data_IF_482656440445
#
_entry.id   IF_482656440445
#
_cell.length_a   1.000
_cell.length_b   1.000
_cell.length_c   1.000
_cell.angle_alpha   90.00
_cell.angle_beta   90.00
_cell.angle_gamma   90.00
#
_symmetry.space_group_name_H-M   'P 1'
#
loop_
_entity.id
_entity.type
_entity.pdbx_description
1 polymer ?
#
# COMPACT_ATOMS: atom_id res chain seq x y z
N UNK A 1 26.46 -12.94 22.59
CA UNK A 1 26.16 -12.54 21.12
C UNK A 1 26.00 -13.48 20.74
N UNK A 2 24.83 -14.22 19.92
CA UNK A 2 24.90 -14.95 18.68
C UNK A 2 25.31 -14.23 17.37
N UNK A 3 25.66 -15.17 16.27
CA UNK A 3 25.79 -14.62 15.18
C UNK A 3 24.14 -14.72 14.43
N UNK A 4 23.82 -15.60 14.70
CA UNK A 4 22.44 -16.04 14.09
C UNK A 4 21.34 -16.18 15.16
N UNK A 5 19.83 -15.56 14.69
CA UNK A 5 18.89 -16.06 15.28
C UNK A 5 18.19 -16.82 14.51
N UNK A 6 17.35 -17.86 14.80
CA UNK A 6 16.86 -18.47 13.94
C UNK A 6 15.00 -18.45 14.55
N UNK A 7 14.44 -17.76 13.35
CA UNK A 7 12.89 -17.51 13.59
C UNK A 7 12.19 -18.70 12.66
N UNK A 8 11.30 -19.90 13.74
CA UNK A 8 10.80 -20.63 12.98
C UNK A 8 9.33 -21.20 14.05
N UNK A 9 8.45 -21.39 13.21
CA UNK A 9 7.20 -22.17 13.53
C UNK A 9 7.47 -23.36 14.71
N UNK A 10 6.35 -23.46 16.15
CA UNK A 10 6.77 -24.18 16.82
C UNK A 10 6.38 -25.47 16.71
N UNK A 11 5.78 -25.97 15.58
CA UNK A 11 5.86 -27.37 14.69
C UNK A 11 6.79 -28.32 14.13
N UNK A 12 7.38 -26.67 13.33
CA UNK A 12 8.82 -27.25 12.75
C UNK A 12 10.10 -27.61 13.58
N UNK A 13 10.02 -27.90 14.57
CA UNK A 13 10.84 -27.80 15.95
C UNK A 13 12.01 -28.92 15.55
N UNK A 14 11.97 -29.84 15.06
CA UNK A 14 12.71 -31.09 14.44
C UNK A 14 13.35 -30.72 13.12
N UNK A 15 13.49 -29.70 12.50
CA UNK A 15 13.34 -29.27 11.33
C UNK A 15 14.47 -27.51 11.90
N UNK A 16 13.99 -26.77 13.11
CA UNK A 16 14.60 -25.75 13.27
C UNK A 16 15.63 -26.66 14.15
N UNK A 17 16.50 -27.55 14.95
CA UNK A 17 17.39 -28.51 15.36
C UNK A 17 18.03 -28.93 14.55
N UNK A 18 17.91 -29.98 12.87
CA UNK A 18 18.73 -30.43 11.97
C UNK A 18 19.10 -28.52 11.90
N UNK A 19 18.86 -27.48 11.36
CA UNK A 19 19.65 -26.34 10.85
C UNK A 19 20.31 -25.60 11.75
N UNK A 20 19.57 -26.07 13.14
CA UNK A 20 20.69 -25.69 14.63
C UNK A 20 22.12 -26.30 14.30
N UNK A 21 21.97 -27.48 14.11
CA UNK A 21 22.71 -28.43 14.23
C UNK A 21 23.92 -28.32 13.46
N UNK A 22 23.37 -28.30 12.14
CA UNK A 22 24.30 -27.94 11.25
C UNK A 22 25.06 -26.42 10.81
N UNK A 23 24.47 -25.52 11.34
CA UNK A 23 25.01 -24.24 11.48
C UNK A 23 26.08 -24.01 12.77
N UNK A 24 25.83 -24.66 13.49
CA UNK A 24 27.14 -24.86 14.91
C UNK A 24 27.94 -25.82 14.28
N UNK A 25 27.85 -27.03 13.83
CA UNK A 25 28.58 -27.50 13.05
C UNK A 25 30.03 -27.17 11.83
N UNK A 26 29.60 -26.04 11.22
CA UNK A 26 29.74 -25.11 10.67
C UNK A 26 30.52 -23.68 11.16
N UNK A 27 30.44 -23.72 12.72
CA UNK A 27 30.85 -22.90 13.94
C UNK A 27 30.59 -21.56 13.41
N UNK A 28 29.05 -21.47 13.79
CA UNK A 28 27.91 -20.19 14.00
C UNK A 28 27.99 -20.33 15.16
N UNK A 29 27.72 -19.54 16.26
CA UNK A 29 26.70 -19.32 17.20
C UNK A 29 25.43 -18.66 16.98
N UNK A 30 24.29 -20.09 17.22
CA UNK A 30 22.91 -19.67 17.04
C UNK A 30 22.10 -20.10 18.13
N UNK A 31 21.02 -18.79 18.15
CA UNK A 31 20.02 -18.52 19.18
C UNK A 31 18.93 -18.73 18.53
N UNK A 32 18.04 -19.66 19.22
CA UNK A 32 16.63 -20.10 19.06
C UNK A 32 15.31 -20.45 20.58
N UNK A 33 14.45 -20.43 20.70
CA UNK A 33 13.72 -20.06 21.74
C UNK A 33 14.04 -21.45 22.87
N UNK A 34 14.44 -22.56 22.41
CA UNK A 34 14.79 -23.69 22.94
C UNK A 34 16.26 -23.11 24.03
N UNK A 35 16.72 -21.92 23.65
CA UNK A 35 18.39 -21.81 24.84
C UNK A 35 17.59 -20.26 25.69
N UNK A 36 15.99 -20.04 25.94
CA UNK A 36 15.86 -19.78 26.50
C UNK A 36 15.89 -20.30 28.17
N UNK A 37 16.47 -19.62 29.25
CA UNK A 37 16.57 -19.58 30.15
C UNK A 37 15.20 -20.06 31.23
N UNK A 38 14.91 -20.79 32.08
CA UNK A 38 14.46 -20.64 33.19
C UNK A 38 13.87 -19.48 33.88
N UNK A 39 12.69 -19.15 34.12
CA UNK A 39 12.76 -18.24 34.91
C UNK A 39 12.38 -16.59 33.97
N UNK A 40 13.05 -16.40 32.40
CA UNK A 40 13.24 -15.61 31.76
C UNK A 40 12.17 -15.55 31.28
N UNK A 41 11.55 -13.70 30.93
CA UNK A 41 10.46 -13.65 30.14
C UNK A 41 10.56 -13.71 28.84
N UNK A 42 10.07 -14.58 28.03
CA UNK A 42 10.41 -14.99 26.70
C UNK A 42 10.32 -14.02 25.56
N UNK A 43 9.93 -13.05 25.67
CA UNK A 43 9.59 -11.33 24.95
C UNK A 43 10.69 -11.12 24.48
N UNK A 44 11.30 -10.54 25.85
CA UNK A 44 12.40 -9.61 26.33
C UNK A 44 13.69 -10.35 25.81
N UNK A 45 13.87 -11.75 25.95
CA UNK A 45 14.91 -13.03 25.87
C UNK A 45 14.96 -12.76 24.24
N UNK A 46 13.65 -13.34 23.52
CA UNK A 46 14.22 -13.51 22.42
C UNK A 46 13.79 -11.70 21.45
N UNK A 47 13.24 -10.42 21.75
CA UNK A 47 14.11 -9.30 21.50
C UNK A 47 15.36 -9.19 21.71
N UNK A 48 15.80 -9.69 22.73
CA UNK A 48 17.79 -9.03 23.14
C UNK A 48 18.28 -10.04 22.05
N UNK A 49 18.02 -11.13 21.84
CA UNK A 49 18.43 -12.12 20.77
C UNK A 49 18.45 -12.00 19.80
N UNK A 50 17.15 -11.31 18.76
CA UNK A 50 17.09 -11.11 17.84
C UNK A 50 17.76 -9.50 17.34
N UNK A 51 17.84 -8.49 18.21
CA UNK A 51 18.61 -7.58 18.08
C UNK A 51 20.03 -7.68 18.00
N UNK A 52 20.51 -8.60 19.10
CA UNK A 52 22.07 -8.79 18.97
C UNK A 52 22.49 -9.81 17.99
N UNK A 53 21.96 -10.42 17.40
CA UNK A 53 22.23 -11.28 16.01
C UNK A 53 22.59 -10.34 14.94
N UNK A 54 23.37 -10.79 14.44
CA UNK A 54 23.85 -10.33 13.03
C UNK A 54 22.98 -10.92 11.56
N UNK A 55 22.10 -12.17 12.03
CA UNK A 55 21.49 -12.42 10.86
C UNK A 55 20.10 -13.26 11.43
N UNK A 56 18.85 -12.42 11.34
CA UNK A 56 17.95 -13.65 11.62
C UNK A 56 17.27 -13.89 10.50
N UNK A 57 17.74 -15.41 10.65
CA UNK A 57 17.24 -16.85 9.82
C UNK A 57 15.70 -17.06 9.77
N UNK A 58 14.76 -16.87 8.78
CA UNK A 58 13.37 -17.19 9.07
C UNK A 58 12.79 -18.29 8.17
N UNK A 59 12.62 -19.28 8.94
CA UNK A 59 12.30 -20.80 8.25
C UNK A 59 10.61 -20.79 8.23
N UNK A 60 10.27 -20.75 6.86
CA UNK A 60 9.18 -20.46 5.77
C UNK A 60 8.97 -22.04 5.42
N UNK A 61 7.53 -22.41 6.64
CA UNK A 61 6.71 -23.92 6.63
C UNK A 61 5.31 -23.15 6.27
N UNK A 62 4.42 -24.25 6.10
CA UNK A 62 2.77 -24.28 6.10
C UNK A 62 2.48 -23.39 7.11
N UNK A 63 2.96 -23.51 8.58
CA UNK A 63 2.22 -22.72 9.67
C UNK A 63 3.19 -22.01 9.74
N UNK A 64 4.29 -21.47 9.19
CA UNK A 64 5.04 -20.02 9.68
C UNK A 64 4.16 -18.88 8.93
N UNK A 65 3.94 -19.60 7.31
CA UNK A 65 3.28 -18.27 7.10
C UNK A 65 1.62 -18.18 7.03
N UNK A 66 1.52 -19.01 8.18
CA UNK A 66 -0.31 -18.69 8.52
C UNK A 66 -0.16 -17.63 9.86
N UNK A 67 -1.10 -16.94 9.25
CA UNK A 67 -0.83 -15.58 10.35
C UNK A 67 -1.66 -16.05 11.87
N UNK A 68 -2.63 -17.01 11.63
CA UNK A 68 -2.56 -17.77 13.33
C UNK A 68 -2.05 -18.71 14.02
N UNK A 69 -0.66 -19.12 13.47
CA UNK A 69 -0.45 -19.98 13.81
C UNK A 69 1.53 -19.51 14.03
N UNK A 70 2.18 -18.59 13.02
CA UNK A 70 3.15 -17.99 12.49
C UNK A 70 3.58 -16.82 12.57
N UNK A 71 2.63 -15.87 13.26
CA UNK A 71 2.75 -14.26 13.57
C UNK A 71 4.14 -13.93 13.88
N UNK A 72 4.52 -14.40 15.03
CA UNK A 72 5.60 -13.87 15.88
C UNK A 72 6.69 -14.43 14.39
N UNK A 73 6.85 -15.42 13.73
CA UNK A 73 8.21 -15.62 12.74
C UNK A 73 8.18 -14.36 11.65
N UNK A 74 6.57 -14.47 11.27
CA UNK A 74 6.44 -13.08 10.52
C UNK A 74 7.02 -11.49 10.92
N UNK A 75 6.65 -11.31 11.92
CA UNK A 75 6.65 -10.14 13.22
C UNK A 75 8.41 -10.02 13.05
N UNK A 76 9.47 -11.12 13.26
CA UNK A 76 10.70 -11.21 13.94
C UNK A 76 11.34 -10.97 12.34
N UNK A 77 11.02 -12.07 11.30
CA UNK A 77 11.07 -11.47 9.74
C UNK A 77 11.40 -10.36 9.38
N UNK A 78 10.61 -9.73 9.83
CA UNK A 78 10.00 -8.31 9.22
C UNK A 78 10.64 -7.09 10.10
N UNK A 79 11.00 -7.55 11.49
CA UNK A 79 12.00 -6.31 12.15
C UNK A 79 13.52 -6.56 11.45
N UNK A 80 13.86 -8.10 11.07
CA UNK A 80 14.69 -8.13 10.43
C UNK A 80 15.07 -7.92 9.67
N UNK A 81 14.61 -7.90 8.42
CA UNK A 81 14.58 -7.10 7.34
C UNK A 81 14.42 -5.72 7.31
N UNK A 82 13.79 -4.58 8.29
CA UNK A 82 14.03 -3.53 8.60
C UNK A 82 15.52 -3.04 8.69
N UNK A 83 16.58 -4.02 9.08
CA UNK A 83 17.84 -3.68 10.11
C UNK A 83 18.97 -4.30 8.29
N UNK A 84 18.30 -4.81 7.72
CA UNK A 84 19.23 -5.53 6.18
C UNK A 84 20.11 -7.00 6.94
N UNK A 85 19.26 -7.46 7.99
CA UNK A 85 19.78 -8.75 8.82
C UNK A 85 18.76 -9.92 8.12
N UNK A 86 18.20 -10.04 6.92
CA UNK A 86 17.14 -10.97 6.93
C UNK A 86 17.80 -12.36 5.94
N UNK A 87 17.30 -13.20 6.03
CA UNK A 87 17.46 -14.63 4.99
C UNK A 87 16.51 -15.41 5.41
N UNK A 88 15.71 -15.38 4.31
CA UNK A 88 14.52 -16.61 4.51
C UNK A 88 14.99 -18.13 3.72
N UNK A 89 14.90 -19.41 4.58
CA UNK A 89 14.33 -20.57 3.96
C UNK A 89 13.40 -21.01 3.94
N UNK A 90 13.40 -21.80 2.98
CA UNK A 90 11.71 -22.10 2.57
C UNK A 90 11.64 -24.05 2.82
N UNK A 91 11.16 -24.24 4.06
CA UNK A 91 11.11 -25.55 4.50
C UNK A 91 9.80 -26.23 3.72
N UNK A 92 8.66 -25.73 3.60
CA UNK A 92 7.48 -26.30 2.58
C UNK A 92 7.43 -25.76 1.58
N UNK A 93 7.34 -26.52 0.32
CA UNK A 93 6.39 -25.31 -0.93
C UNK A 93 5.11 -24.37 -0.39
N UNK A 94 5.71 -23.13 0.10
CA UNK A 94 4.71 -22.02 -0.23
C UNK A 94 4.95 -20.88 -0.55
N UNK A 95 3.85 -19.82 -0.59
CA UNK A 95 4.28 -18.72 -0.84
C UNK A 95 4.88 -17.80 0.09
N UNK A 96 5.98 -17.29 0.10
CA UNK A 96 5.97 -15.87 1.45
C UNK A 96 5.37 -15.50 1.36
N UNK A 97 5.43 -15.28 3.07
CA UNK A 97 4.85 -14.19 3.18
C UNK A 97 4.88 -12.43 2.86
N UNK A 98 3.36 -11.56 2.86
CA UNK A 98 3.86 -10.51 2.63
C UNK A 98 5.27 -9.73 2.71
N UNK A 99 5.44 -8.96 1.97
CA UNK A 99 6.74 -7.86 2.34
C UNK A 99 8.48 -8.73 2.18
N UNK A 100 8.10 -10.43 1.67
CA UNK A 100 9.00 -11.11 1.50
C UNK A 100 9.48 -11.57 0.26
N UNK A 101 8.50 -11.41 -0.13
CA UNK A 101 9.09 -12.01 -2.24
C UNK A 101 9.46 -11.28 -3.37
N UNK A 102 10.59 -9.81 -2.74
CA UNK A 102 11.99 -9.49 -3.35
C UNK A 102 12.80 -9.92 -2.52
N UNK A 103 13.08 -10.74 -2.18
CA UNK A 103 14.22 -11.57 -1.74
C UNK A 103 14.29 -12.96 -2.13
N UNK A 104 15.16 -13.76 -2.17
CA UNK A 104 15.41 -14.63 -2.95
C UNK A 104 15.92 -15.90 -1.64
N UNK A 105 14.81 -17.15 -0.76
CA UNK A 105 14.89 -17.36 0.17
C UNK A 105 15.81 -18.63 -0.07
N UNK A 106 16.87 -19.46 0.45
CA UNK A 106 17.60 -20.66 0.63
C UNK A 106 16.45 -21.54 0.32
N UNK A 107 16.29 -22.11 -1.12
CA UNK A 107 14.83 -23.22 -1.22
C UNK A 107 15.41 -24.52 -0.80
N UNK A 108 14.80 -25.39 0.20
CA UNK A 108 15.33 -26.58 0.19
C UNK A 108 13.53 -27.67 0.23
N UNK A 109 12.95 -26.61 0.18
CA UNK A 109 11.50 -27.54 0.24
C UNK A 109 11.37 -28.74 -0.98
N UNK A 110 10.43 -30.02 -0.01
CA UNK A 110 10.49 -29.83 1.43
C UNK A 110 11.44 -30.36 2.30
N UNK A 111 11.64 -29.53 3.28
CA UNK A 111 12.90 -29.92 4.32
C UNK A 111 11.90 -30.79 5.27
N UNK A 112 12.95 -31.60 5.39
CA UNK A 112 13.43 -32.80 6.18
C UNK A 112 13.88 -33.43 6.83
N UNK A 113 15.22 -32.44 7.17
CA UNK A 113 16.07 -32.00 7.88
C UNK A 113 17.38 -33.06 7.51
N UNK A 114 17.52 -33.17 5.84
CA UNK A 114 18.50 -34.44 4.98
C UNK A 114 20.00 -33.11 4.84
N UNK A 115 20.46 -34.32 5.18
CA UNK A 115 21.98 -33.61 4.86
C UNK A 115 22.36 -32.14 3.93
N UNK A 116 21.80 -32.38 2.70
CA UNK A 116 22.17 -32.22 1.31
C UNK A 116 21.26 -30.45 1.79
N UNK A 117 19.98 -30.26 2.51
CA UNK A 117 19.68 -29.39 2.55
C UNK A 117 20.03 -28.59 3.65
N UNK A 118 20.24 -29.53 4.77
CA UNK A 118 21.57 -28.48 5.64
C UNK A 118 22.87 -27.83 5.24
N UNK A 119 23.23 -28.60 4.22
CA UNK A 119 24.61 -27.81 3.74
C UNK A 119 23.83 -26.94 2.67
N UNK A 120 23.51 -26.64 2.28
CA UNK A 120 22.71 -25.78 1.44
C UNK A 120 22.60 -24.62 1.87
N UNK A 121 21.70 -24.91 2.99
CA UNK A 121 21.21 -23.70 4.29
C UNK A 121 22.53 -23.03 5.09
N UNK A 122 23.48 -24.02 4.87
CA UNK A 122 25.32 -23.53 5.60
C UNK A 122 25.58 -22.73 4.44
N UNK A 123 25.11 -22.96 3.73
CA UNK A 123 26.37 -21.82 2.10
C UNK A 123 25.69 -21.13 2.21
N UNK A 124 24.45 -20.73 2.02
CA UNK A 124 23.69 -19.89 1.85
C UNK A 124 23.94 -18.46 3.06
N UNK A 125 23.76 -19.03 4.47
CA UNK A 125 24.47 -18.30 5.53
C UNK A 125 25.64 -18.12 5.48
N UNK A 126 26.77 -18.72 4.93
CA UNK A 126 28.13 -18.36 4.61
C UNK A 126 27.92 -17.06 3.56
N UNK A 127 27.50 -17.28 2.08
CA UNK A 127 27.53 -15.97 1.85
C UNK A 127 26.56 -15.02 1.94
N UNK A 128 25.84 -14.91 2.48
CA UNK A 128 25.28 -13.72 3.36
C UNK A 128 26.35 -13.19 4.22
N UNK A 129 26.70 -14.01 5.37
CA UNK A 129 27.42 -13.49 6.31
C UNK A 129 28.97 -12.80 5.54
N UNK A 130 29.51 -13.29 4.39
CA UNK A 130 30.27 -12.78 3.73
C UNK A 130 30.08 -11.22 2.86
N UNK A 131 28.57 -11.25 2.06
CA UNK A 131 28.10 -9.83 1.19
C UNK A 131 27.35 -9.26 1.70
N UNK A 132 26.90 -9.59 3.16
CA UNK A 132 25.76 -8.93 3.69
C UNK A 132 23.80 -9.10 2.81
N UNK A 133 23.30 -8.66 3.05
CA UNK A 133 21.77 -8.39 2.79
C UNK A 133 22.07 -7.89 1.39
N UNK A 134 21.83 -8.55 -0.23
CA UNK A 134 21.68 -7.90 -1.70
C UNK A 134 20.59 -6.88 -1.36
N UNK A 135 20.98 -5.63 -2.26
CA UNK A 135 20.48 -4.53 -2.50
C UNK A 135 18.70 -5.39 -3.70
N UNK A 136 17.88 -4.82 -3.16
CA UNK A 136 17.09 -5.48 -4.34
C UNK A 136 17.57 -4.67 -6.18
N UNK A 137 17.64 -5.35 -7.19
CA UNK A 137 18.01 -4.88 -8.35
C UNK A 137 17.14 -4.10 -8.93
N UNK A 138 17.62 -2.70 -9.73
CA UNK A 138 17.02 -2.04 -10.02
C UNK A 138 16.41 -2.33 -11.76
N UNK A 139 15.72 -1.25 -12.06
CA UNK A 139 15.13 -2.19 -13.73
C UNK A 139 15.79 -1.22 -14.56
N UNK A 140 15.61 -1.50 -15.52
CA UNK A 140 15.67 -0.86 -16.93
C UNK A 140 14.73 0.13 -17.45
N UNK A 141 14.47 0.98 -17.98
CA UNK A 141 13.75 2.14 -18.68
C UNK A 141 12.33 1.50 -19.57
N UNK A 142 11.73 1.96 -18.95
CA UNK A 142 10.53 1.39 -19.71
C UNK A 142 9.89 1.80 -21.22
N UNK A 143 9.10 1.54 -22.17
CA UNK A 143 8.88 1.90 -23.68
C UNK A 143 8.03 3.03 -23.45
N UNK A 144 8.10 4.02 -24.95
CA UNK A 144 7.38 5.05 -24.37
C UNK A 144 5.71 4.93 -25.10
N UNK A 145 4.80 5.46 -24.23
CA UNK A 145 3.71 5.17 -24.18
C UNK A 145 2.85 5.67 -26.22
N UNK A 146 1.81 5.42 -26.54
CA UNK A 146 1.11 5.30 -27.74
C UNK A 146 0.68 7.08 -27.53
N UNK A 147 1.07 7.69 -28.44
CA UNK A 147 0.53 9.15 -29.11
C UNK A 147 -0.93 9.02 -29.06
N UNK A 148 -2.10 9.73 -28.47
CA UNK A 148 -3.65 9.97 -28.15
C UNK A 148 -3.92 10.56 -29.20
N UNK A 149 -4.73 10.80 -30.28
CA UNK A 149 -4.98 11.44 -31.77
C UNK A 149 -5.95 12.54 -31.00
N UNK A 150 -5.62 13.54 -31.57
CA UNK A 150 -6.07 15.38 -31.28
C UNK A 150 -7.19 15.11 -32.17
N UNK A 151 -8.14 15.40 -32.03
CA UNK A 151 -9.28 15.54 -33.55
C UNK A 151 -9.31 17.27 -33.38
N UNK A 152 -9.03 18.42 -34.34
CA UNK A 152 -9.10 19.84 -34.38
C UNK A 152 -10.39 20.03 -35.31
N UNK A 153 -11.44 20.47 -34.85
CA UNK A 153 -12.86 21.59 -36.10
C UNK A 153 -13.61 21.08 -34.72
N UNK A 154 -14.44 22.37 -34.30
CA UNK A 154 -14.65 23.26 -35.74
C UNK A 154 -14.97 24.49 -34.56
N UNK A 155 -14.66 25.87 -34.94
CA UNK A 155 -15.35 26.88 -34.65
C UNK A 155 -16.13 27.57 -35.69
N UNK A 156 -16.95 27.86 -35.53
CA UNK A 156 -17.86 29.36 -36.21
C UNK A 156 -19.31 29.51 -35.61
N UNK A 157 -19.96 30.58 -35.19
CA UNK A 157 -21.57 30.99 -35.12
C UNK A 157 -21.80 31.89 -34.49
N UNK A 158 -21.23 32.61 -33.80
CA UNK A 158 -21.46 34.00 -32.83
C UNK A 158 -22.08 34.97 -33.48
N UNK A 159 -24.09 35.46 -33.74
CA UNK A 159 -24.54 35.96 -33.34
C UNK A 159 -26.10 36.02 -33.17
N UNK A 160 -26.84 34.90 -33.33
CA UNK A 160 -28.15 34.70 -32.73
C UNK A 160 -28.17 34.22 -31.13
N UNK A 161 -26.72 34.01 -30.50
CA UNK A 161 -26.88 33.25 -29.31
C UNK A 161 -27.09 34.16 -27.90
N UNK A 162 -26.68 35.99 -28.00
CA UNK A 162 -27.09 36.11 -26.64
C UNK A 162 -28.96 36.16 -26.06
N UNK A 163 -29.49 36.18 -27.10
CA UNK A 163 -30.99 36.00 -26.58
C UNK A 163 -31.48 34.64 -25.99
N UNK A 164 -31.11 33.60 -26.93
CA UNK A 164 -31.39 32.22 -26.46
C UNK A 164 -29.73 31.93 -25.43
N UNK A 165 -29.29 32.28 -24.79
CA UNK A 165 -28.29 32.37 -23.77
C UNK A 165 -28.98 33.09 -22.08
N UNK A 166 -29.85 33.90 -22.59
CA UNK A 166 -30.45 34.28 -21.39
C UNK A 166 -31.87 33.51 -20.93
N UNK A 167 -32.37 33.14 -21.86
CA UNK A 167 -33.51 32.06 -21.74
C UNK A 167 -32.61 30.37 -21.05
N UNK A 168 -31.68 29.96 -22.08
CA UNK A 168 -30.89 28.86 -21.23
C UNK A 168 -30.24 29.05 -20.03
N UNK A 169 -29.56 30.40 -19.69
CA UNK A 169 -29.25 30.09 -18.62
C UNK A 169 -29.92 30.17 -17.40
N UNK A 170 -31.13 30.84 -17.36
CA UNK A 170 -32.41 31.46 -16.89
C UNK A 170 -33.01 29.62 -16.37
N UNK A 171 -33.05 28.82 -17.49
CA UNK A 171 -33.65 27.37 -17.33
C UNK A 171 -32.53 26.43 -16.92
N UNK A 172 -30.83 26.92 -16.95
CA UNK A 172 -29.73 25.95 -16.87
C UNK A 172 -29.73 26.16 -14.95
N UNK A 173 -30.22 27.78 -14.29
CA UNK A 173 -29.53 27.85 -13.40
C UNK A 173 -31.07 27.89 -12.33
N UNK A 174 -32.44 27.57 -12.95
CA UNK A 174 -33.80 27.26 -12.10
C UNK A 174 -33.78 26.01 -11.87
N UNK A 175 -33.33 25.00 -12.22
CA UNK A 175 -33.01 23.74 -12.17
C UNK A 175 -32.02 22.52 -12.00
N UNK A 176 -30.87 22.60 -10.87
CA UNK A 176 -30.21 21.64 -10.64
C UNK A 176 -30.27 21.89 -9.36
N UNK A 177 -31.75 20.66 -8.72
CA UNK A 177 -32.05 20.56 -7.78
C UNK A 177 -30.53 19.42 -7.63
N UNK A 178 -29.59 19.50 -5.97
CA UNK A 178 -28.36 18.44 -6.12
C UNK A 178 -28.89 16.72 -6.73
N UNK A 179 -28.25 16.29 -7.30
CA UNK A 179 -28.55 15.27 -7.52
C UNK A 179 -28.52 14.06 -6.73
N UNK A 180 -28.90 12.78 -6.82
CA UNK A 180 -28.82 11.56 -5.75
C UNK A 180 -27.29 11.57 -5.10
N UNK A 181 -26.28 11.91 -6.25
CA UNK A 181 -25.14 11.51 -6.23
C UNK A 181 -24.50 12.57 -5.37
N UNK A 182 -24.96 14.08 -5.49
CA UNK A 182 -24.18 14.76 -4.76
C UNK A 182 -24.61 15.15 -3.54
N UNK A 183 -25.50 14.67 -2.81
CA UNK A 183 -26.18 14.63 -1.81
C UNK A 183 -25.49 12.96 -0.97
N UNK A 184 -25.01 11.95 -1.80
CA UNK A 184 -24.56 10.91 -0.77
C UNK A 184 -22.80 11.40 -1.25
N UNK A 185 -22.10 11.39 -2.04
CA UNK A 185 -20.85 11.51 -2.21
C UNK A 185 -20.15 12.21 -0.57
N UNK A 186 -20.87 13.68 -0.23
CA UNK A 186 -19.71 14.33 0.80
C UNK A 186 -20.03 13.27 2.05
N UNK A 187 -21.44 12.41 2.28
CA UNK A 187 -21.31 11.30 2.99
C UNK A 187 -20.82 10.05 2.93
N UNK A 188 -20.09 9.70 2.26
CA UNK A 188 -19.33 8.41 1.99
C UNK A 188 -18.05 9.32 2.82
N UNK A 189 -17.50 10.13 2.59
CA UNK A 189 -16.72 10.43 4.27
C UNK A 189 -16.87 10.28 5.15
N UNK A 190 -18.07 9.64 5.92
CA UNK A 190 -18.30 9.42 6.97
C UNK A 190 -18.22 8.48 7.57
N UNK A 191 -18.10 7.16 6.61
CA UNK A 191 -17.91 5.70 6.94
C UNK A 191 -16.38 5.65 7.13
N UNK A 192 -16.47 5.13 8.32
CA UNK A 192 -14.93 4.25 9.00
C UNK A 192 -14.32 3.47 8.21
N UNK A 193 -13.37 3.48 8.20
CA UNK A 193 -12.49 2.16 7.54
C UNK A 193 -13.11 2.00 5.85
N UNK A 194 -13.26 3.45 5.59
CA UNK A 194 -13.75 3.04 4.01
C UNK A 194 -13.32 4.44 2.94
N UNK A 195 -12.97 3.90 2.09
CA UNK A 195 -12.33 5.00 1.09
C UNK A 195 -13.32 5.17 -0.50
N UNK A 196 -14.86 5.82 -0.20
CA UNK A 196 -15.71 6.03 -1.68
C UNK A 196 -15.84 7.25 -2.00
N UNK A 197 -16.61 6.66 -3.35
CA UNK A 197 -16.91 7.75 -4.51
C UNK A 197 -18.75 6.84 -4.91
N UNK A 198 -19.16 7.54 -5.28
CA UNK A 198 -20.08 7.33 -6.23
C UNK A 198 -19.74 6.83 -7.57
N UNK A 199 -20.30 5.83 -8.02
CA UNK A 199 -20.27 5.83 -9.23
C UNK A 199 -20.23 6.41 -9.99
N UNK A 200 -19.42 7.18 -11.35
CA UNK A 200 -20.21 7.94 -12.42
C UNK A 200 -21.09 7.37 -13.80
N UNK A 201 -20.89 5.94 -13.34
CA UNK A 201 -21.46 5.56 -14.72
C UNK A 201 -23.15 5.13 -13.68
N UNK A 202 -23.04 5.12 -12.67
CA UNK A 202 -24.43 4.84 -11.95
C UNK A 202 -24.64 5.86 -10.61
N UNK A 203 -25.22 6.54 -10.94
CA UNK A 203 -25.46 8.14 -10.75
C UNK A 203 -27.06 8.06 -9.56
N UNK A 204 -27.49 7.12 -9.02
CA UNK A 204 -29.11 7.02 -9.17
C UNK A 204 -30.17 7.93 -9.84
N UNK A 205 -29.87 8.25 -10.89
CA UNK A 205 -30.65 8.98 -11.75
C UNK A 205 -31.67 7.81 -11.69
N UNK A 206 -31.75 6.35 -12.30
CA UNK A 206 -32.57 5.48 -12.05
C UNK A 206 -32.60 4.57 -10.79
N UNK A 207 -32.70 5.14 -9.68
CA UNK A 207 -32.75 4.57 -8.51
C UNK A 207 -32.06 3.51 -8.23
N UNK A 208 -31.00 3.87 -9.08
CA UNK A 208 -29.61 2.46 -8.60
C UNK A 208 -28.60 3.30 -8.35
N UNK A 209 -27.47 3.46 -7.55
CA UNK A 209 -26.46 4.11 -7.21
C UNK A 209 -24.92 3.05 -6.94
N UNK A 210 -24.17 3.19 -7.68
CA UNK A 210 -23.51 1.82 -7.61
C UNK A 210 -22.10 3.09 -6.78
N UNK A 211 -21.58 2.38 -5.52
CA UNK A 211 -19.85 2.66 -5.62
C UNK A 211 -18.84 2.12 -5.61
N UNK A 212 -17.83 2.87 -5.78
CA UNK A 212 -16.26 2.44 -6.22
C UNK A 212 -15.47 2.83 -5.23
N UNK A 213 -14.26 2.22 -4.61
CA UNK A 213 -13.05 2.18 -3.74
C UNK A 213 -13.32 0.94 -2.62
N UNK A 214 -13.04 1.48 -1.38
CA UNK A 214 -12.58 0.05 -0.68
C UNK A 214 -13.38 0.22 0.77
N UNK A 215 -13.73 -0.53 1.05
CA UNK A 215 -14.26 -0.70 2.40
C UNK A 215 -13.97 -1.65 3.42
N UNK A 216 -13.39 -2.09 4.37
CA UNK A 216 -13.27 -2.95 5.88
C UNK A 216 -14.20 -3.73 5.87
N UNK A 217 -15.50 -3.70 5.62
CA UNK A 217 -16.74 -3.96 5.45
C UNK A 217 -18.15 -3.85 4.51
N UNK A 218 -17.75 -3.93 3.35
CA UNK A 218 -18.37 -3.09 2.16
C UNK A 218 -19.85 -3.66 2.17
N UNK A 219 -19.82 -4.31 3.11
CA UNK A 219 -21.82 -4.97 2.78
C UNK A 219 -22.31 -3.53 4.14
N UNK A 220 -21.69 -3.49 5.40
CA UNK A 220 -21.53 -2.69 6.21
C UNK A 220 -21.48 -1.28 5.60
N UNK A 221 -20.74 -0.92 4.76
CA UNK A 221 -20.97 0.60 4.23
C UNK A 221 -21.95 0.53 3.11
N UNK A 222 -22.65 -0.33 2.36
CA UNK A 222 -23.77 -0.43 1.55
C UNK A 222 -24.87 -0.33 2.61
N UNK A 223 -25.09 -1.12 3.24
CA UNK A 223 -26.20 -0.71 4.47
C UNK A 223 -25.99 0.84 5.21
N UNK A 224 -24.98 1.39 5.62
CA UNK A 224 -25.14 2.98 5.62
C UNK A 224 -25.41 4.12 4.75
N UNK A 225 -25.18 3.49 3.26
CA UNK A 225 -25.15 4.06 2.38
C UNK A 225 -27.17 4.01 2.21
N UNK A 226 -27.50 3.11 2.54
CA UNK A 226 -29.00 3.09 2.44
C UNK A 226 -29.90 3.57 3.33
N UNK A 227 -29.40 3.18 4.37
CA UNK A 227 -29.85 4.00 5.83
C UNK A 227 -29.91 6.36 5.42
N UNK A 228 -29.07 6.31 5.15
CA UNK A 228 -28.44 7.43 4.46
C UNK A 228 -29.49 8.31 3.81
N UNK A 229 -29.77 7.58 2.53
CA UNK A 229 -30.89 7.99 1.55
C UNK A 229 -32.16 7.40 1.61
N UNK A 230 -32.16 6.87 2.72
CA UNK A 230 -33.60 7.05 3.30
C UNK A 230 -34.17 7.80 4.22
N UNK A 231 -33.28 8.22 4.91
CA UNK A 231 -32.78 9.92 5.90
C UNK A 231 -33.33 10.64 5.69
N UNK A 232 -32.82 11.18 3.87
CA UNK A 232 -32.33 12.19 3.31
C UNK A 232 -33.76 12.18 2.35
N UNK A 233 -34.73 11.19 2.24
CA UNK A 233 -36.09 11.30 1.76
C UNK A 233 -35.78 10.92 0.05
N UNK A 234 -34.57 9.91 -0.09
CA UNK A 234 -33.92 10.01 -1.47
C UNK A 234 -34.34 8.25 -2.07
N UNK A 235 -35.20 8.52 -3.33
CA UNK A 235 -35.64 7.10 -3.42
C UNK A 235 -34.16 6.56 -4.13
N UNK A 236 -33.58 5.74 -3.37
CA UNK A 236 -32.72 4.89 -3.97
C UNK A 236 -33.14 3.13 -3.66
N UNK A 237 -33.29 2.86 -4.44
CA UNK A 237 -33.97 1.16 -4.58
C UNK A 237 -32.64 0.18 -5.10
N UNK A 238 -31.48 0.71 -5.27
CA UNK A 238 -30.67 -0.60 -4.93
C UNK A 238 -29.26 -0.03 -4.80
N UNK A 239 -28.16 -0.50 -4.00
CA UNK A 239 -26.87 0.07 -3.96
C UNK A 239 -25.94 -0.67 -4.29
N UNK A 240 -25.59 -0.47 -5.68
CA UNK A 240 -24.07 -1.69 -5.85
C UNK A 240 -22.64 -1.20 -5.87
N UNK A 241 -22.44 -2.49 -5.10
CA UNK A 241 -21.40 -2.20 -4.67
C UNK A 241 -20.14 -3.13 -5.54
N UNK A 242 -20.14 -3.77 -6.37
CA UNK A 242 -19.38 -4.69 -7.49
C UNK A 242 -17.68 -3.95 -7.89
N UNK A 243 -17.69 -2.88 -7.47
CA UNK A 243 -16.79 -1.62 -7.82
C UNK A 243 -16.07 -1.46 -6.19
N UNK A 244 -16.55 -1.92 -5.06
CA UNK A 244 -16.28 -2.04 -3.89
C UNK A 244 -15.29 -2.90 -3.40
N UNK A 245 -13.77 -2.95 -2.80
CA UNK A 245 -12.90 -3.63 -2.68
C UNK A 245 -13.08 -4.06 -0.97
N UNK A 246 -12.99 -5.45 -0.69
CA UNK A 246 -12.63 -5.32 0.70
C UNK A 246 -11.29 -5.20 0.63
N UNK A 247 -11.03 -4.49 1.88
CA UNK A 247 -9.69 -4.65 2.67
C UNK A 247 -9.51 -5.08 4.06
N UNK A 248 -8.42 -5.49 4.16
CA UNK A 248 -8.05 -6.15 5.63
C UNK A 248 -8.15 -4.67 6.88
N UNK A 249 -9.04 -5.34 8.03
CA UNK A 249 -8.92 -4.04 9.30
C UNK A 249 -7.85 -3.58 9.54
N UNK A 250 -6.91 -4.26 9.22
CA UNK A 250 -5.50 -3.65 9.77
C UNK A 250 -4.98 -2.51 8.77
N UNK A 251 -5.82 -2.12 7.50
CA UNK A 251 -5.75 -1.14 6.77
C UNK A 251 -6.27 0.36 7.09
N UNK A 252 -7.27 0.20 7.95
CA UNK A 252 -8.59 0.78 8.50
C UNK A 252 -7.92 2.39 9.38
N UNK A 253 -6.65 2.56 9.72
CA UNK A 253 -5.99 3.72 10.09
C UNK A 253 -5.42 4.20 9.42
N UNK A 254 -4.70 3.84 8.67
CA UNK A 254 -3.91 4.08 7.47
C UNK A 254 -5.06 4.76 6.40
N UNK A 255 -6.63 4.89 6.52
CA UNK A 255 -7.78 5.03 5.73
C UNK A 255 -8.08 6.54 6.66
N UNK A 256 -8.83 6.24 7.44
CA UNK A 256 -9.39 6.69 8.43
C UNK A 256 -8.70 8.35 8.42
N UNK A 257 -7.28 8.04 9.08
CA UNK A 257 -6.25 8.96 9.37
C UNK A 257 -6.95 10.07 7.94
N UNK A 258 -6.44 9.86 6.76
CA UNK A 258 -6.51 10.67 5.83
C UNK A 258 -7.86 10.98 5.40
N UNK A 259 -8.69 10.38 5.72
CA UNK A 259 -10.26 10.40 5.49
C UNK A 259 -11.01 11.85 5.97
N UNK A 260 -10.65 12.37 7.20
CA UNK A 260 -10.60 13.44 8.16
C UNK A 260 -10.23 14.62 7.36
N UNK A 261 -9.08 14.70 6.42
CA UNK A 261 -8.62 15.67 5.97
C UNK A 261 -9.44 15.96 4.84
N UNK A 262 -9.89 14.59 4.08
CA UNK A 262 -10.55 14.81 2.54
C UNK A 262 -11.77 16.49 3.09
N UNK A 263 -11.46 16.95 1.97
CA UNK A 263 -12.63 18.02 1.47
C UNK A 263 -13.08 17.98 -0.31
N UNK A 264 -12.29 17.68 -1.17
CA UNK A 264 -12.56 17.33 -1.74
C UNK A 264 -13.33 15.99 -2.29
N UNK A 265 -14.32 16.12 -3.47
CA UNK A 265 -15.13 14.58 -3.64
C UNK A 265 -13.72 14.15 -4.69
N UNK A 266 -12.44 13.63 -4.75
CA UNK A 266 -11.79 13.18 -5.39
C UNK A 266 -11.42 14.13 -6.86
N UNK A 267 -9.89 13.50 -7.64
CA UNK A 267 -9.90 14.33 -8.87
C UNK A 267 -8.23 14.95 -8.67
N UNK A 268 -7.90 14.86 -7.49
CA UNK A 268 -6.25 15.39 -7.06
C UNK A 268 -5.01 14.16 -7.54
N UNK A 269 -5.76 12.51 -7.32
CA UNK A 269 -4.97 11.48 -7.58
C UNK A 269 -5.49 10.91 -8.44
N UNK A 270 -4.91 10.10 -9.28
CA UNK A 270 -5.15 8.50 -10.21
C UNK A 270 -4.03 8.17 -10.66
N UNK A 271 -4.15 6.90 -10.93
CA UNK A 271 -3.55 5.77 -11.46
C UNK A 271 -4.43 5.37 -12.81
N UNK A 272 -3.23 5.13 -13.40
CA UNK A 272 -3.10 4.51 -15.16
C UNK A 272 -2.49 3.95 -15.50
N UNK A 273 -2.85 2.95 -15.88
CA UNK A 273 -1.79 1.96 -16.85
C UNK A 273 -2.45 0.49 -16.41
N UNK A 274 -3.87 0.35 -16.24
CA UNK A 274 -4.61 -1.37 -15.28
C UNK A 274 -4.73 -2.25 -16.65
N UNK A 275 -4.67 -3.27 -16.73
CA UNK A 275 -4.36 -3.90 -15.27
C UNK A 275 -2.97 -4.23 -14.98
N UNK A 276 -2.57 -3.80 -13.88
CA UNK A 276 -1.56 -4.25 -13.44
C UNK A 276 -0.85 -5.36 -12.52
N UNK A 277 0.22 -5.66 -13.59
CA UNK A 277 0.89 -7.41 -13.02
C UNK A 277 2.45 -6.82 -12.66
N UNK A 278 2.34 -8.03 -11.61
CA UNK A 278 3.41 -8.11 -10.97
C UNK A 278 4.55 -8.50 -12.01
N UNK A 279 5.70 -7.92 -12.93
CA UNK A 279 6.38 -8.53 -13.88
C UNK A 279 7.66 -9.60 -13.25
N UNK A 280 7.80 -10.87 -13.46
CA UNK A 280 8.26 -12.01 -12.51
C UNK A 280 9.56 -11.65 -12.11
N UNK A 281 10.40 -10.78 -13.51
CA UNK A 281 11.44 -10.77 -13.50
C UNK A 281 12.35 -9.55 -12.70
N UNK A 282 11.54 -8.81 -12.31
CA UNK A 282 11.67 -7.42 -11.75
C UNK A 282 11.19 -7.38 -10.44
N UNK A 283 9.84 -8.31 -10.09
CA UNK A 283 9.18 -8.21 -8.74
C UNK A 283 8.45 -6.85 -8.78
N UNK A 284 8.56 -6.17 -9.20
CA UNK A 284 7.59 -4.84 -9.58
C UNK A 284 6.21 -4.80 -10.25
N UNK A 285 5.60 -4.21 -10.01
CA UNK A 285 4.40 -3.71 -11.38
C UNK A 285 4.58 -2.00 -11.30
N UNK A 286 4.41 -1.39 -12.48
CA UNK A 286 4.43 -0.27 -13.18
C UNK A 286 3.39 0.06 -13.15
N UNK A 287 2.87 1.46 -12.17
CA UNK A 287 1.96 2.14 -12.32
C UNK A 287 1.91 3.63 -12.04
N UNK A 288 1.45 4.08 -13.14
CA UNK A 288 1.32 5.60 -13.65
C UNK A 288 0.58 6.55 -12.72
N UNK A 289 1.05 7.41 -12.08
CA UNK A 289 -0.05 8.07 -11.34
C UNK A 289 0.34 9.77 -11.62
N UNK A 290 -0.87 10.16 -11.22
CA UNK A 290 -1.21 11.56 -11.85
C UNK A 290 -1.62 12.34 -10.43
N UNK A 291 -0.96 13.09 -10.34
CA UNK A 291 -1.64 13.96 -9.43
C UNK A 291 -1.40 15.65 -9.62
N UNK A 292 -2.75 16.17 -8.83
CA UNK A 292 -3.22 17.43 -9.45
C UNK A 292 -2.98 18.32 -7.96
N UNK A 293 -2.41 19.43 -8.47
CA UNK A 293 -1.79 20.45 -7.48
C UNK A 293 -2.83 21.92 -7.66
N UNK A 294 -3.93 22.40 -6.79
CA UNK A 294 -4.16 23.59 -6.69
C UNK A 294 -3.16 24.90 -6.16
N UNK A 295 -3.22 26.08 -7.04
CA UNK A 295 -2.53 27.10 -6.83
C UNK A 295 -2.38 27.57 -5.03
N UNK A 296 -3.39 27.26 -4.46
CA UNK A 296 -3.31 26.93 -2.96
C UNK A 296 -2.68 25.86 -2.18
N UNK A 297 -2.25 25.09 -3.05
CA UNK A 297 -1.65 24.10 -2.39
C UNK A 297 0.15 24.01 -2.31
N UNK A 298 0.29 23.88 -0.87
CA UNK A 298 1.62 24.30 -1.14
C UNK A 298 2.89 23.50 -0.35
N UNK A 299 2.12 22.38 -0.18
CA UNK A 299 2.41 21.36 0.58
C UNK A 299 1.80 19.91 -0.05
N UNK A 300 2.88 19.26 -0.77
CA UNK A 300 1.99 17.69 -0.94
C UNK A 300 2.83 16.51 -0.18
N UNK A 301 2.23 15.51 -0.29
CA UNK A 301 2.67 14.13 0.44
C UNK A 301 2.40 13.39 -0.23
N UNK A 302 3.07 12.17 -0.86
CA UNK A 302 2.55 10.88 -1.39
C UNK A 302 2.77 9.83 -0.38
N UNK A 303 1.85 8.87 -0.28
CA UNK A 303 1.69 7.72 0.20
C UNK A 303 1.72 6.52 -0.15
N UNK A 304 2.34 5.17 0.09
CA UNK A 304 1.32 3.73 -0.55
C UNK A 304 1.43 3.24 0.92
N UNK A 305 -0.08 2.39 0.50
CA UNK A 305 -0.38 1.59 1.52
C UNK A 305 -0.78 0.50 1.00
N UNK A 306 -0.22 -0.99 1.56
CA UNK A 306 -0.04 -2.08 1.23
C UNK A 306 -0.96 -3.06 2.04
N UNK A 307 -1.62 -4.35 1.50
CA UNK A 307 -2.59 -4.97 2.04
C UNK A 307 -1.95 -5.22 3.55
N UNK A 308 -0.75 -4.95 3.54
CA UNK A 308 -0.72 -5.82 5.34
C UNK A 308 -1.14 -4.03 6.33
N UNK A 309 -1.41 -3.17 6.09
CA UNK A 309 -1.67 -1.96 6.42
C UNK A 309 -0.48 -1.06 6.82
N UNK A 310 0.87 -1.79 6.30
CA UNK A 310 2.00 -1.00 6.34
C UNK A 310 1.84 0.30 4.92
N UNK A 311 2.55 1.09 5.61
CA UNK A 311 2.37 2.69 4.62
C UNK A 311 3.51 3.24 4.68
N UNK A 312 4.14 3.25 3.49
CA UNK A 312 5.21 4.26 3.08
C UNK A 312 5.27 5.38 2.27
N UNK A 313 6.24 6.31 3.32
CA UNK A 313 6.51 7.39 2.30
C UNK A 313 7.09 7.93 1.05
N UNK A 314 6.06 7.81 0.27
CA UNK A 314 7.03 7.61 -1.16
C UNK A 314 7.12 8.95 -1.50
N UNK A 315 6.87 10.03 -1.16
CA UNK A 315 7.43 11.39 -1.69
C UNK A 315 6.89 12.62 -0.15
N UNK A 316 7.58 12.69 0.58
CA UNK A 316 7.43 13.39 1.86
C UNK A 316 7.46 14.45 1.75
N UNK A 317 7.35 15.83 1.04
CA UNK A 317 7.68 16.51 0.65
C UNK A 317 7.02 17.19 -0.86
N UNK A 318 7.12 18.80 -0.91
CA UNK A 318 7.01 19.46 -2.25
C UNK A 318 8.72 19.59 -2.64
N UNK A 319 9.63 19.44 -2.12
CA UNK A 319 11.29 19.14 -2.68
C UNK A 319 11.69 17.43 -3.60
N UNK A 320 10.82 16.85 -2.81
CA UNK A 320 10.68 15.14 -3.28
C UNK A 320 10.19 14.89 -4.62
N UNK A 321 9.01 15.85 -4.86
CA UNK A 321 8.46 15.97 -6.09
C UNK A 321 9.23 16.77 -6.87
N UNK A 322 9.89 17.87 -6.50
CA UNK A 322 10.91 18.57 -7.67
C UNK A 322 11.97 17.64 -8.01
N UNK A 323 12.33 16.80 -6.91
CA UNK A 323 13.76 16.09 -6.73
C UNK A 323 13.32 14.68 -8.16
N UNK A 324 11.96 14.72 -8.27
CA UNK A 324 11.47 13.52 -9.68
C UNK A 324 12.32 13.85 -10.84
N UNK A 325 12.90 15.04 -10.92
CA UNK A 325 12.90 15.64 -12.40
C UNK A 325 14.67 14.70 -12.75
N UNK A 326 15.09 14.55 -11.61
CA UNK A 326 16.43 13.93 -12.01
C UNK A 326 16.16 12.71 -11.78
N UNK A 327 15.12 11.91 -11.51
CA UNK A 327 14.92 10.68 -11.32
C UNK A 327 14.55 10.24 -12.60
N UNK A 328 14.95 9.15 -12.60
CA UNK A 328 14.28 8.23 -14.27
C UNK A 328 12.94 7.39 -13.91
N UNK A 329 12.29 8.03 -13.55
CA UNK A 329 10.83 8.17 -13.58
C UNK A 329 9.74 8.47 -14.57
N UNK A 330 10.28 8.51 -15.23
CA UNK A 330 9.29 9.04 -16.66
C UNK A 330 8.48 10.03 -16.60
N UNK A 331 8.87 11.00 -15.92
CA UNK A 331 8.20 12.62 -15.11
C UNK A 331 8.08 13.25 -16.50
N UNK A 332 6.00 13.44 -16.53
CA UNK A 332 5.93 14.52 -17.57
C UNK A 332 5.33 15.45 -16.91
N UNK A 333 5.58 16.78 -16.50
CA UNK A 333 5.00 17.90 -16.18
C UNK A 333 4.15 18.68 -17.20
N UNK A 334 2.75 18.38 -16.31
CA UNK A 334 1.97 19.16 -17.72
C UNK A 334 1.47 20.15 -17.17
N UNK A 335 1.13 21.22 -18.01
CA UNK A 335 0.18 22.62 -17.51
C UNK A 335 -0.31 22.52 -16.43
N UNK A 336 -0.66 23.68 -15.15
CA UNK A 336 -1.73 24.12 -14.57
C UNK A 336 -1.59 22.90 -13.32
N UNK A 337 0.04 21.98 -12.50
CA UNK A 337 0.02 21.88 -11.72
C UNK A 337 -0.40 20.42 -11.55
N UNK A 338 -0.39 19.99 -12.63
CA UNK A 338 -0.31 18.52 -13.14
C UNK A 338 0.70 18.06 -13.34
N UNK A 339 1.13 16.60 -12.31
CA UNK A 339 2.33 15.81 -12.29
C UNK A 339 2.27 14.46 -13.13
N UNK A 340 2.95 13.74 -14.10
CA UNK A 340 2.62 12.27 -14.23
C UNK A 340 3.63 11.82 -13.95
N UNK A 341 3.90 10.64 -13.17
CA UNK A 341 5.13 9.93 -12.73
C UNK A 341 4.92 8.73 -12.48
N UNK A 342 5.70 7.66 -12.85
CA UNK A 342 5.71 6.01 -11.99
C UNK A 342 6.49 5.87 -11.07
N UNK A 343 5.28 4.62 -10.57
CA UNK A 343 5.86 4.42 -9.26
C UNK A 343 5.71 2.67 -9.85
N UNK A 344 6.93 1.98 -8.57
CA UNK A 344 6.62 0.53 -8.88
C UNK A 344 6.73 -0.14 -7.81
N UNK A 345 4.80 -0.42 -7.39
CA UNK A 345 4.89 -1.15 -5.96
C UNK A 345 5.42 -2.56 -6.36
N UNK A 346 5.70 -3.25 -5.60
CA UNK A 346 6.63 -4.95 -5.48
C UNK A 346 5.76 -5.82 -4.62
N UNK A 347 4.52 -5.40 -4.44
CA UNK A 347 3.82 -6.18 -3.78
C UNK A 347 2.45 -6.79 -4.94
N UNK A 348 1.90 -7.76 -4.21
CA UNK A 348 0.71 -8.33 -5.18
C UNK A 348 -0.70 -7.93 -4.38
N UNK A 349 -1.67 -7.65 -4.88
CA UNK A 349 -2.94 -7.24 -4.12
C UNK A 349 -3.88 -5.80 -4.14
N UNK A 350 -4.26 -5.79 -3.46
CA UNK A 350 -4.84 -4.36 -3.02
C UNK A 350 -3.79 -3.56 -2.62
N UNK A 351 -3.68 -2.51 -3.33
CA UNK A 351 -2.31 -1.00 -3.23
C UNK A 351 -3.32 -0.16 -3.36
N UNK A 352 -3.20 0.81 -1.71
CA UNK A 352 -3.42 2.34 -1.84
C UNK A 352 -2.60 3.27 -2.07
N UNK A 353 -2.86 4.11 -2.72
CA UNK A 353 -1.87 5.43 -2.87
C UNK A 353 -2.90 6.63 -2.47
N UNK A 354 -2.67 7.37 -1.67
CA UNK A 354 -2.72 8.87 -0.95
C UNK A 354 -2.14 9.88 -0.61
N UNK A 355 -2.28 10.79 -1.03
CA UNK A 355 -1.79 12.16 -1.20
C UNK A 355 -2.68 13.24 -0.35
N UNK A 356 -2.00 13.18 0.45
CA UNK A 356 -2.44 14.71 1.15
C UNK A 356 -1.49 16.16 1.00
N UNK A 357 -2.17 17.22 0.54
CA UNK A 357 -2.08 18.38 -0.06
C UNK A 357 -2.12 19.75 1.17
N UNK A 358 -1.70 21.02 1.42
CA UNK A 358 -2.05 21.74 1.99
C UNK A 358 -1.43 23.26 2.09
N UNK A 359 -1.74 24.32 2.44
CA UNK A 359 -1.60 25.09 2.71
C UNK A 359 -0.31 25.76 3.33
N UNK A 360 0.57 24.66 3.53
CA UNK A 360 1.79 25.04 4.42
C UNK A 360 2.42 23.45 4.52
N UNK A 361 3.97 23.25 4.66
CA UNK A 361 4.29 21.86 4.77
C UNK A 361 3.67 21.26 6.08
N UNK A 362 4.00 19.72 5.87
CA UNK A 362 3.73 19.32 7.16
C UNK A 362 4.55 19.33 8.61
N UNK A 363 4.07 19.59 9.46
CA UNK A 363 4.69 19.58 11.01
C UNK A 363 5.28 18.97 11.34
N UNK A 364 5.50 17.44 11.04
CA UNK A 364 6.16 16.35 10.90
C UNK A 364 6.33 15.96 9.87
N UNK A 365 7.42 16.07 9.01
CA UNK A 365 7.46 15.20 7.71
C UNK A 365 8.68 13.50 8.16
N UNK A 366 8.52 12.56 7.64
CA UNK A 366 9.19 11.78 7.59
C UNK A 366 10.04 11.30 6.32
N UNK A 367 11.89 10.87 6.77
CA UNK A 367 12.43 10.62 5.23
C UNK A 367 11.76 9.93 4.41
N UNK A 368 11.75 10.01 2.89
CA UNK A 368 11.33 9.69 1.81
C UNK A 368 11.36 7.59 2.32
N UNK A 369 10.89 6.87 2.00
CA UNK A 369 10.82 5.64 1.81
C UNK A 369 10.61 4.97 3.71
N UNK A 370 10.52 6.00 4.47
CA UNK A 370 10.33 5.43 5.79
C UNK A 370 8.69 4.43 5.84
N UNK A 371 8.49 3.29 6.41
CA UNK A 371 8.12 2.27 6.85
C UNK A 371 7.43 2.85 7.93
N UNK A 372 5.93 2.64 7.79
CA UNK A 372 5.14 2.32 9.38
C UNK A 372 3.96 1.50 9.00
N UNK A 373 3.82 0.87 10.67
CA UNK A 373 2.14 0.35 10.37
C UNK A 373 1.10 1.17 10.38
N UNK A 374 0.13 0.69 10.04
CA UNK A 374 -0.63 1.94 9.60
C UNK A 374 -1.59 3.05 11.27
N UNK A 375 -1.69 2.16 12.18
CA UNK A 375 -1.46 2.89 13.91
C UNK A 375 -0.89 4.06 13.88
N UNK A 376 0.66 3.65 13.55
CA UNK A 376 1.59 4.90 14.01
C UNK A 376 1.79 5.60 12.68
N UNK A 377 1.76 5.27 10.99
CA UNK A 377 1.11 6.03 10.47
C UNK A 377 0.08 7.39 11.02
N UNK A 378 -1.04 6.69 11.12
CA UNK A 378 -2.18 7.40 11.62
C UNK A 378 -1.91 8.56 12.51
N UNK A 379 -0.71 8.51 13.61
CA UNK A 379 -0.39 9.00 14.81
C UNK A 379 0.81 10.35 14.25
N UNK A 380 1.13 10.03 13.20
CA UNK A 380 2.65 10.62 13.01
C UNK A 380 1.90 11.60 11.59
N UNK A 381 0.89 11.13 10.96
CA UNK A 381 0.08 11.95 10.56
C UNK A 381 -0.83 13.17 11.05
N UNK A 382 -1.22 12.64 12.47
CA UNK A 382 -2.10 13.52 12.96
C UNK A 382 -1.03 14.39 13.24
N UNK A 383 0.04 14.26 13.73
CA UNK A 383 0.88 15.50 14.37
C UNK A 383 1.25 16.55 13.18
N UNK A 384 1.60 15.53 12.16
CA UNK A 384 1.81 16.38 11.14
C UNK A 384 1.12 17.56 10.11
N UNK A 385 -0.26 17.03 10.78
CA UNK A 385 -1.54 17.82 9.52
C UNK A 385 -2.00 18.89 10.84
N UNK A 386 -1.87 18.88 12.65
CA UNK A 386 -1.78 19.64 13.36
C UNK A 386 -2.74 21.22 13.45
N UNK A 387 -2.18 21.54 12.57
CA UNK A 387 -2.67 22.64 12.13
C UNK A 387 -2.24 23.18 10.61
N UNK A 388 -3.03 23.82 10.17
CA UNK A 388 -2.84 24.52 8.50
C UNK A 388 -4.20 23.89 8.22
N UNK A 389 -4.68 23.89 6.27
CA UNK A 389 -5.75 23.85 5.77
C UNK A 389 -4.79 21.97 4.75
N UNK A 390 -5.75 21.35 4.82
CA UNK A 390 -5.41 20.23 4.37
C UNK A 390 -6.29 19.65 3.82
N UNK A 391 -6.06 18.65 2.80
CA UNK A 391 -7.06 18.29 1.62
C UNK A 391 -6.44 17.05 1.43
N UNK A 392 -6.94 15.81 1.26
CA UNK A 392 -6.58 14.47 0.79
C UNK A 392 -7.36 13.52 0.35
N UNK A 393 -6.66 12.53 -0.53
CA UNK A 393 -7.52 12.17 -2.13
C UNK A 393 -6.43 10.81 -2.27
N UNK A 394 -7.45 9.49 -2.34
CA UNK A 394 -6.84 8.66 -2.43
C UNK A 394 -7.50 7.11 -3.20
N UNK A 395 -6.95 6.60 -3.90
CA UNK A 395 -7.09 5.41 -4.97
C UNK A 395 -6.80 4.60 -4.78
N UNK A 396 -7.33 3.16 -5.09
CA UNK A 396 -7.01 2.11 -4.64
C UNK A 396 -6.68 1.08 -6.27
N UNK A 397 -5.77 0.00 -6.29
CA UNK A 397 -5.66 -0.60 -7.66
C UNK A 397 -5.29 -1.97 -7.11
N UNK A 398 -5.51 -2.75 -7.91
CA UNK A 398 -4.92 -4.44 -7.54
C UNK A 398 -3.85 -4.33 -8.78
N UNK A 399 -2.96 -5.16 -7.78
CA UNK A 399 -1.44 -6.13 -8.68
C UNK A 399 -1.91 -7.80 -8.76
N UNK A 400 -2.19 -8.15 -9.55
CA UNK A 400 -2.22 -9.67 -10.01
C UNK A 400 -0.68 -10.11 -10.30
N UNK A 401 -0.45 -11.34 -9.91
CA UNK A 401 0.38 -12.23 -10.73
C UNK A 401 0.09 -12.01 -12.34
N UNK A 402 1.56 -12.01 -12.95
CA UNK A 402 1.15 -11.93 -14.83
C UNK A 402 1.15 -13.28 -15.00
#
# INVERSE_FOLDING_TARGET
MSDIFLSYAVADGDRAEAIVQGLRAAGYSVWWDRDIQPGQERKAAIAEAMEAAKLCLAGWSRTSVDHSTGQDVIDEAEAAKGRGAYLGVLLDKVELPFGFGGYDPIDVAPFNGSAGGVAAIVQGVRDFMEKGQAAPAALPPPPPPPKAPVNKGLIVGIAVAVAMIGAIAFFLFRSAAPTLADKVEPKLAEISCAWLHVDPVRTGEDGRIGLIGVAGDPAAAQATVIQLAQAEGLAVQEVVIDKVAQIDPRECPAIDEPRRLRKSPGGRLRVTGEPFFLDPATKQSLARVEITLDAKDKSIALFGVEPSGVVTWALPDATSIDALKDADVGLVKQADGKWEFNIYPDHLGWTGLFVVVGDRPLAKAMPQGTVQGSAEFASTLREATAGGEWDADMVWFRIDPK
#
